data_IF_214307798161
#
_entry.id   IF_214307798161
#
_cell.length_a   1.000
_cell.length_b   1.000
_cell.length_c   1.000
_cell.angle_alpha   90.00
_cell.angle_beta   90.00
_cell.angle_gamma   90.00
#
_symmetry.space_group_name_H-M   'P 1'
#
loop_
_entity.id
_entity.type
_entity.pdbx_description
1 polymer ?
#
# COMPACT_ATOMS: atom_id res chain seq x y z
N UNK A 1 -3.45 25.99 -3.22
CA UNK A 1 -2.69 24.12 -2.59
C UNK A 1 -3.42 23.85 -1.49
N UNK A 2 -4.60 22.58 -1.49
CA UNK A 2 -4.79 22.62 -0.41
C UNK A 2 -3.73 21.06 0.45
N UNK A 3 -2.66 20.86 0.09
CA UNK A 3 -1.92 19.86 0.91
C UNK A 3 -1.98 19.53 2.54
N UNK A 4 -2.05 21.12 3.30
CA UNK A 4 -1.93 21.32 4.56
C UNK A 4 -2.67 20.38 5.13
N UNK A 5 -4.16 20.98 4.79
CA UNK A 5 -5.85 20.53 5.19
C UNK A 5 -5.80 18.82 4.81
N UNK A 6 -5.15 18.19 4.20
CA UNK A 6 -5.13 17.10 4.08
C UNK A 6 -3.95 16.32 4.99
N UNK A 7 -3.14 16.63 5.82
CA UNK A 7 -2.12 16.26 6.15
C UNK A 7 -2.69 16.28 8.07
N UNK A 8 -3.44 17.32 7.68
CA UNK A 8 -4.14 17.94 9.11
C UNK A 8 -5.26 16.74 9.47
N UNK A 9 -6.20 16.17 8.81
CA UNK A 9 -7.12 15.40 8.64
C UNK A 9 -6.53 14.39 8.85
N UNK A 10 -5.81 13.38 7.88
CA UNK A 10 -4.73 11.93 8.03
C UNK A 10 -4.14 12.37 9.48
N UNK A 11 -3.75 13.07 10.10
CA UNK A 11 -3.08 13.51 11.63
C UNK A 11 -3.96 13.00 12.80
N UNK A 12 -5.30 14.01 12.64
CA UNK A 12 -6.68 13.49 13.53
C UNK A 12 -7.19 12.11 13.35
N UNK A 13 -7.23 11.51 12.25
CA UNK A 13 -7.87 10.16 11.93
C UNK A 13 -6.79 8.90 12.98
N UNK A 14 -5.96 9.63 12.36
CA UNK A 14 -4.32 8.48 12.85
C UNK A 14 -4.39 8.64 14.44
N UNK A 15 -4.74 9.90 15.05
CA UNK A 15 -4.29 10.05 16.39
C UNK A 15 -5.47 9.45 17.34
N UNK A 16 -6.98 9.42 16.67
CA UNK A 16 -8.44 8.65 16.91
C UNK A 16 -8.36 7.62 16.44
N UNK A 17 -7.77 6.70 15.57
CA UNK A 17 -7.52 5.05 15.35
C UNK A 17 -6.57 4.60 16.58
N UNK A 18 -5.84 5.32 16.61
CA UNK A 18 -4.83 4.74 18.13
C UNK A 18 -5.11 5.03 19.29
N UNK A 19 -5.95 5.65 19.45
CA UNK A 19 -6.70 6.09 20.72
C UNK A 19 -7.93 4.64 21.33
N UNK A 20 -7.92 3.73 20.06
CA UNK A 20 -9.05 2.73 19.92
C UNK A 20 -8.46 1.77 20.85
N UNK A 21 -9.76 1.29 21.45
CA UNK A 21 -9.10 -0.51 22.20
C UNK A 21 -8.84 -1.71 20.76
N UNK A 22 -8.13 -2.46 21.51
CA UNK A 22 -7.78 -3.65 20.52
C UNK A 22 -9.00 -4.37 19.69
N UNK A 23 -9.67 -3.99 20.38
CA UNK A 23 -10.83 -4.59 19.95
C UNK A 23 -11.65 -3.98 18.63
N UNK A 24 -11.72 -2.27 19.12
CA UNK A 24 -12.31 -1.50 17.74
C UNK A 24 -11.15 -1.26 17.11
N UNK A 25 -10.00 -1.69 16.99
CA UNK A 25 -9.12 -1.84 16.20
C UNK A 25 -9.38 -2.62 15.28
N UNK A 26 -9.69 -3.94 15.74
CA UNK A 26 -9.39 -5.25 15.32
C UNK A 26 -10.49 -4.84 14.28
N UNK A 27 -11.82 -4.75 14.65
CA UNK A 27 -13.30 -3.97 13.75
C UNK A 27 -13.07 -3.00 13.10
N UNK A 28 -11.81 -1.82 12.93
CA UNK A 28 -11.81 -1.24 12.04
C UNK A 28 -11.15 -2.04 10.86
N UNK A 29 -10.07 -2.09 10.88
CA UNK A 29 -9.23 -3.10 10.21
C UNK A 29 -10.61 -3.98 9.37
N UNK A 30 -11.02 -4.99 9.82
CA UNK A 30 -11.87 -5.85 9.39
C UNK A 30 -12.78 -4.99 8.11
N UNK A 31 -13.59 -3.98 8.98
CA UNK A 31 -13.92 -2.94 8.05
C UNK A 31 -13.31 -2.83 6.19
N UNK A 32 -12.17 -2.24 6.62
CA UNK A 32 -10.75 -1.46 5.82
C UNK A 32 -10.77 -2.67 4.61
N UNK A 33 -10.37 -4.17 5.46
CA UNK A 33 -10.51 -5.11 4.11
C UNK A 33 -11.21 -5.59 3.68
N UNK A 34 -12.86 -4.95 3.71
CA UNK A 34 -13.68 -5.02 2.79
C UNK A 34 -14.02 -3.78 1.81
N UNK A 35 -13.06 -3.55 1.74
CA UNK A 35 -12.79 -2.01 0.64
C UNK A 35 -11.57 -2.75 -0.59
N UNK A 36 -12.21 -3.03 -1.62
CA UNK A 36 -11.41 -3.62 -2.83
C UNK A 36 -10.35 -2.89 -3.29
N UNK A 37 -10.28 -1.57 -3.37
CA UNK A 37 -9.38 -0.57 -3.89
C UNK A 37 -8.42 -0.78 -2.45
N UNK A 38 -8.51 -0.84 -0.91
CA UNK A 38 -7.46 -0.49 0.16
C UNK A 38 -7.32 -1.87 -0.25
N UNK A 39 -7.60 -3.24 -0.64
CA UNK A 39 -6.78 -4.28 -0.38
C UNK A 39 -5.51 -4.28 -1.76
N UNK A 40 -5.95 -3.91 -3.26
CA UNK A 40 -5.41 -3.86 -3.88
C UNK A 40 -3.91 -2.89 -3.71
N UNK A 41 -4.28 -1.90 -3.04
CA UNK A 41 -3.13 -0.96 -2.47
C UNK A 41 -2.34 -1.62 -1.43
N UNK A 42 -2.81 -2.55 -0.46
CA UNK A 42 -1.99 -3.40 0.25
C UNK A 42 -1.15 -4.52 -0.29
N UNK A 43 -1.60 -4.92 -1.25
CA UNK A 43 -1.07 -6.40 -1.63
C UNK A 43 0.55 -5.53 -2.91
N UNK A 44 0.08 -3.86 -3.21
CA UNK A 44 0.92 -3.43 -4.00
C UNK A 44 2.20 -2.61 -3.29
N UNK A 45 1.69 -2.86 -1.38
CA UNK A 45 2.75 -1.83 -1.26
C UNK A 45 3.70 -3.22 -0.29
N UNK A 46 2.92 -4.59 -0.50
CA UNK A 46 3.64 -5.87 -0.22
C UNK A 46 4.43 -6.28 -0.90
N UNK A 47 4.30 -6.16 -1.70
CA UNK A 47 5.07 -6.93 -3.70
C UNK A 47 6.37 -5.84 -3.56
N UNK A 48 5.89 -4.72 -3.28
CA UNK A 48 7.00 -3.96 -3.52
C UNK A 48 7.67 -4.25 -2.14
N UNK A 49 7.85 -4.21 -0.81
CA UNK A 49 8.36 -4.14 0.23
C UNK A 49 9.56 -5.92 -0.21
N UNK A 50 8.69 -6.60 -0.50
CA UNK A 50 8.89 -8.32 -1.06
C UNK A 50 10.13 -7.90 -2.05
N UNK A 51 9.75 -7.06 -3.13
CA UNK A 51 10.82 -6.62 -4.42
C UNK A 51 11.92 -6.00 -3.94
N UNK A 52 11.63 -5.00 -2.89
CA UNK A 52 12.86 -3.97 -2.72
C UNK A 52 14.56 -4.61 -3.01
N UNK A 53 14.47 -5.95 -2.50
CA UNK A 53 15.75 -5.68 -2.81
C UNK A 53 16.11 -6.81 -4.14
N UNK A 54 15.45 -6.88 -4.40
CA UNK A 54 15.82 -7.76 -6.49
C UNK A 54 16.57 -6.88 -6.63
N UNK A 55 17.55 -7.79 -7.55
CA UNK A 55 18.88 -7.35 -8.41
C UNK A 55 17.84 -6.35 -9.60
N UNK A 56 18.45 -4.36 -9.66
CA UNK A 56 18.14 -4.06 -11.10
C UNK A 56 18.04 -4.80 -12.42
N UNK A 57 17.27 -4.92 -13.17
CA UNK A 57 17.48 -5.45 -14.29
C UNK A 57 17.58 -4.48 -15.56
N UNK A 58 18.25 -4.79 -16.73
CA UNK A 58 18.52 -3.69 -17.38
C UNK A 58 17.05 -3.66 -18.69
N UNK A 59 16.48 -2.84 -18.73
CA UNK A 59 15.41 -2.93 -19.29
C UNK A 59 15.92 -3.41 -20.83
N UNK A 60 17.06 -3.41 -21.42
CA UNK A 60 17.14 -3.85 -22.95
C UNK A 60 17.27 -5.46 -22.71
N UNK A 61 17.82 -5.92 -21.24
CA UNK A 61 17.63 -7.54 -21.11
C UNK A 61 16.28 -7.90 -20.68
N UNK A 62 15.23 -7.03 -20.71
CA UNK A 62 14.21 -7.80 -20.29
C UNK A 62 13.24 -7.63 -21.64
N UNK A 63 13.51 -6.84 -22.61
CA UNK A 63 12.86 -6.83 -23.30
C UNK A 63 12.86 -7.92 -24.61
N UNK A 64 14.81 -8.06 -24.70
CA UNK A 64 15.27 -9.23 -25.30
C UNK A 64 14.49 -10.67 -24.78
N UNK A 65 14.45 -10.53 -23.23
CA UNK A 65 13.70 -11.88 -23.02
C UNK A 65 12.27 -12.39 -23.27
N UNK A 66 11.16 -10.96 -22.84
CA UNK A 66 10.07 -10.85 -23.48
C UNK A 66 9.59 -11.09 -24.58
N UNK A 67 10.74 -10.72 -25.56
CA UNK A 67 10.50 -11.51 -26.98
C UNK A 67 10.76 -12.60 -27.50
N UNK A 68 11.62 -13.74 -26.85
CA UNK A 68 11.62 -15.07 -26.51
C UNK A 68 10.05 -15.90 -25.75
N UNK A 69 9.37 -15.72 -25.30
CA UNK A 69 8.72 -16.18 -24.65
C UNK A 69 6.64 -15.60 -25.72
N UNK A 70 6.82 -15.38 -26.61
CA UNK A 70 5.78 -15.19 -27.47
C UNK A 70 6.34 -16.65 -28.38
#
# INVERSE_FOLDING_TARGET
MPLEATHATVEVFLTAFLALSKAEKQAFIAKLLTQDEFIEDLLDVVTIEQRRNEPSRPLDDYLADRAKRK
#
